data_IF_329312765610
#
_entry.id   IF_329312765610
#
_cell.length_a   1.000
_cell.length_b   1.000
_cell.length_c   1.000
_cell.angle_alpha   90.00
_cell.angle_beta   90.00
_cell.angle_gamma   90.00
#
_symmetry.space_group_name_H-M   'P 1'
#
loop_
_entity.id
_entity.type
_entity.pdbx_description
1 polymer ?
#
# COMPACT_ATOMS: atom_id res chain seq x y z
N UNK A 1 54.49 19.06 13.31
CA UNK A 1 53.50 18.17 12.45
C UNK A 1 53.30 16.95 13.08
N UNK A 2 52.03 16.92 13.90
CA UNK A 2 50.78 17.35 12.59
C UNK A 2 49.25 16.95 13.12
N UNK A 3 48.74 18.28 13.67
CA UNK A 3 47.52 18.46 14.87
C UNK A 3 46.51 19.12 13.63
N UNK A 4 46.21 19.71 12.64
CA UNK A 4 45.13 20.11 11.72
C UNK A 4 44.71 19.32 10.98
N UNK A 5 43.75 18.24 11.09
CA UNK A 5 42.92 17.91 10.12
C UNK A 5 41.10 17.65 11.28
N UNK A 6 40.68 18.86 11.28
CA UNK A 6 39.23 19.18 11.79
C UNK A 6 38.84 18.88 10.32
N UNK A 7 38.68 17.74 9.60
CA UNK A 7 37.61 17.03 8.83
C UNK A 7 36.54 17.19 9.70
N UNK A 8 35.65 17.49 10.34
CA UNK A 8 33.97 17.18 10.77
C UNK A 8 33.57 16.99 9.55
N UNK A 9 32.64 15.69 9.69
CA UNK A 9 31.65 15.42 9.58
C UNK A 9 30.54 15.14 10.52
N UNK A 10 30.54 16.55 11.51
CA UNK A 10 29.83 16.38 12.67
C UNK A 10 28.55 17.10 11.97
N UNK A 11 28.40 17.40 10.69
CA UNK A 11 27.50 17.88 9.69
C UNK A 11 26.59 16.15 9.84
N UNK A 12 25.26 16.87 9.08
CA UNK A 12 23.71 15.63 9.45
C UNK A 12 24.51 14.39 8.79
N UNK A 13 24.89 14.41 7.45
CA UNK A 13 24.73 13.47 6.80
C UNK A 13 25.95 12.45 7.67
N UNK A 14 27.34 12.39 8.26
CA UNK A 14 27.73 11.63 8.94
C UNK A 14 27.03 11.10 10.48
N UNK A 15 26.17 12.26 10.90
CA UNK A 15 24.84 11.41 11.56
C UNK A 15 23.95 10.51 11.37
N UNK A 16 23.60 10.13 9.95
CA UNK A 16 22.63 9.40 9.57
C UNK A 16 23.76 8.16 8.77
N UNK A 17 24.69 8.45 8.77
CA UNK A 17 25.26 7.17 8.59
C UNK A 17 26.27 6.35 9.57
N UNK A 18 26.40 7.03 10.72
CA UNK A 18 26.97 6.53 12.28
C UNK A 18 25.67 6.09 12.35
N UNK A 19 24.46 6.35 12.39
CA UNK A 19 23.01 6.01 12.85
C UNK A 19 22.76 4.64 11.93
N UNK A 20 23.00 4.32 10.46
CA UNK A 20 23.03 3.15 10.01
C UNK A 20 23.70 2.50 10.03
N UNK A 21 25.03 3.15 10.49
CA UNK A 21 26.35 2.00 10.96
C UNK A 21 26.44 1.34 12.31
N UNK A 22 25.56 1.65 13.08
CA UNK A 22 25.63 1.17 14.54
C UNK A 22 26.23 1.43 15.26
N UNK A 23 27.24 2.80 15.06
CA UNK A 23 28.16 3.37 15.89
C UNK A 23 27.39 4.18 16.88
N UNK A 24 26.32 4.73 16.89
CA UNK A 24 25.42 5.32 17.70
C UNK A 24 24.37 4.27 18.20
N UNK A 25 23.78 3.91 19.18
CA UNK A 25 23.31 2.75 19.30
C UNK A 25 21.41 3.68 19.49
N UNK A 26 21.38 4.65 20.04
CA UNK A 26 20.16 6.02 20.25
C UNK A 26 19.77 5.93 18.94
N UNK A 27 20.76 6.73 18.01
CA UNK A 27 19.98 7.43 16.73
C UNK A 27 19.65 6.44 15.79
N UNK A 28 20.39 5.05 15.66
CA UNK A 28 19.63 4.11 14.73
C UNK A 28 18.37 3.46 15.67
N UNK A 29 18.11 3.04 16.59
CA UNK A 29 17.05 2.78 17.17
C UNK A 29 15.91 4.23 16.69
N UNK A 30 15.99 5.74 16.87
CA UNK A 30 15.28 6.58 16.49
C UNK A 30 15.11 6.28 14.75
N UNK A 31 15.71 6.17 14.46
CA UNK A 31 15.47 5.62 12.83
C UNK A 31 15.15 4.22 12.51
N UNK A 32 14.73 3.41 13.14
CA UNK A 32 14.20 2.48 13.49
C UNK A 32 13.03 2.20 13.50
N UNK A 33 12.50 3.21 14.63
CA UNK A 33 11.21 3.71 14.40
C UNK A 33 10.18 4.55 13.37
N UNK A 34 11.06 5.58 13.11
CA UNK A 34 10.49 6.17 11.90
C UNK A 34 10.51 5.49 10.74
N UNK A 35 11.21 4.40 10.60
CA UNK A 35 11.12 3.30 9.16
C UNK A 35 9.95 2.38 9.52
N UNK A 36 9.43 2.23 10.98
CA UNK A 36 8.41 1.25 11.37
C UNK A 36 6.75 2.38 11.10
N UNK A 37 7.01 3.79 11.32
CA UNK A 37 5.85 4.38 10.80
C UNK A 37 5.54 4.23 9.48
N UNK A 38 6.81 4.64 9.10
CA UNK A 38 6.59 4.82 7.49
C UNK A 38 5.84 3.67 6.90
N UNK A 39 6.09 2.21 7.64
CA UNK A 39 5.83 1.05 6.95
C UNK A 39 4.40 0.53 6.82
N UNK A 40 3.45 1.43 8.31
CA UNK A 40 2.13 1.23 8.72
C UNK A 40 1.42 2.64 7.01
N UNK A 41 1.98 3.44 6.90
CA UNK A 41 1.35 4.45 6.23
C UNK A 41 2.06 4.29 4.47
N UNK A 42 1.89 3.17 3.78
CA UNK A 42 1.97 3.10 2.48
C UNK A 42 0.45 2.78 1.52
N UNK A 43 -0.69 3.60 1.59
CA UNK A 43 -1.64 3.44 0.93
C UNK A 43 -1.44 3.97 -0.31
N UNK A 44 -0.73 4.37 -0.71
CA UNK A 44 -0.36 4.92 -2.54
C UNK A 44 -0.42 3.49 -2.93
N UNK A 45 0.45 2.85 -2.76
CA UNK A 45 0.44 1.14 -3.03
C UNK A 45 -0.52 1.15 -4.08
N UNK A 46 -1.94 0.80 -3.34
CA UNK A 46 -3.25 0.64 -4.06
C UNK A 46 -3.21 1.53 -5.69
N UNK A 47 -3.04 2.59 -5.27
CA UNK A 47 -3.10 3.74 -6.16
C UNK A 47 -1.99 3.48 -7.84
N UNK A 48 -0.55 2.79 -7.45
CA UNK A 48 -0.19 2.33 -8.29
C UNK A 48 -0.28 1.21 -8.94
N UNK A 49 -1.01 0.18 -8.21
CA UNK A 49 -1.72 -1.12 -8.86
C UNK A 49 -2.62 -0.72 -9.83
N UNK A 50 -3.39 0.43 -9.38
CA UNK A 50 -4.54 1.02 -10.28
C UNK A 50 -4.67 1.70 -11.62
N UNK A 51 -3.16 2.36 -11.30
CA UNK A 51 -2.52 2.68 -12.81
C UNK A 51 -1.87 1.61 -13.81
N UNK A 52 -1.23 0.71 -13.26
CA UNK A 52 -0.62 0.23 -13.89
C UNK A 52 -2.10 -1.08 -14.92
N UNK A 53 -3.29 -1.38 -13.99
CA UNK A 53 -4.28 -1.46 -14.17
C UNK A 53 -4.63 -1.24 -15.21
N UNK A 54 -4.70 -0.24 -15.56
CA UNK A 54 -5.07 0.83 -16.95
C UNK A 54 -4.41 0.59 -18.04
N UNK A 55 -3.03 0.73 -17.78
CA UNK A 55 -2.28 0.99 -18.64
C UNK A 55 -2.35 -0.21 -19.41
N UNK A 56 -2.08 -1.80 -18.95
CA UNK A 56 -1.93 -2.94 -19.14
C UNK A 56 -3.33 -3.39 -19.37
N UNK A 57 -4.56 -2.82 -19.42
CA UNK A 57 -5.85 -3.21 -19.83
C UNK A 57 -5.93 -2.88 -21.40
N UNK A 58 -4.81 -2.03 -22.08
CA UNK A 58 -5.26 -1.66 -23.42
C UNK A 58 -4.13 -2.89 -24.52
N UNK A 59 -3.62 -3.25 -23.46
CA UNK A 59 -2.85 -3.94 -24.15
C UNK A 59 -3.59 -6.06 -24.00
N UNK A 60 -4.32 -5.99 -23.18
CA UNK A 60 -4.35 -7.31 -22.92
C UNK A 60 -5.05 -8.27 -23.54
N UNK A 61 -5.16 -9.37 -23.67
CA UNK A 61 -6.20 -10.26 -24.55
C UNK A 61 -7.42 -10.40 -23.28
N UNK A 62 -8.38 -10.58 -24.21
CA UNK A 62 -10.17 -10.32 -23.77
C UNK A 62 -10.40 -10.87 -21.97
N UNK A 63 -9.37 -12.20 -22.21
CA UNK A 63 -9.69 -12.83 -20.46
C UNK A 63 -9.27 -11.74 -19.30
N UNK A 64 -8.01 -10.81 -19.43
CA UNK A 64 -7.29 -10.85 -19.11
C UNK A 64 -7.68 -8.98 -18.81
N UNK A 65 -8.79 -8.64 -19.89
CA UNK A 65 -9.16 -7.22 -20.09
C UNK A 65 -10.17 -7.68 -18.92
N UNK A 66 -10.93 -8.61 -18.47
CA UNK A 66 -12.17 -8.39 -17.15
C UNK A 66 -11.27 -8.22 -15.97
N UNK A 67 -10.14 -8.97 -15.76
CA UNK A 67 -9.23 -8.90 -14.51
C UNK A 67 -9.00 -7.34 -13.89
N UNK A 68 -8.37 -6.20 -15.32
CA UNK A 68 -7.86 -5.45 -15.19
C UNK A 68 -9.24 -4.23 -14.99
N UNK A 69 -10.76 -4.93 -15.34
CA UNK A 69 -11.73 -4.19 -14.87
C UNK A 69 -12.45 -4.13 -13.92
N UNK A 70 -11.94 -5.21 -13.35
CA UNK A 70 -12.75 -5.74 -12.04
C UNK A 70 -11.33 -5.33 -10.80
N UNK A 71 -9.90 -5.03 -11.06
CA UNK A 71 -9.31 -4.60 -9.93
C UNK A 71 -9.50 -2.96 -10.04
N UNK A 72 -9.28 -2.47 -11.33
CA UNK A 72 -10.17 -0.82 -11.13
C UNK A 72 -10.89 -0.48 -10.19
N UNK A 73 -12.46 -1.33 -10.72
CA UNK A 73 -13.51 -1.25 -9.82
C UNK A 73 -13.54 -1.31 -8.44
N UNK A 74 -12.82 -2.36 -7.99
CA UNK A 74 -12.39 -3.06 -6.75
C UNK A 74 -11.53 -1.74 -5.93
N UNK A 75 -10.86 -1.19 -6.47
CA UNK A 75 -9.95 0.11 -5.86
C UNK A 75 -11.02 1.49 -6.02
N UNK A 76 -11.82 1.57 -7.05
CA UNK A 76 -12.85 2.75 -6.57
C UNK A 76 -13.94 2.29 -5.65
N UNK A 77 -14.22 1.14 -4.93
CA UNK A 77 -15.49 0.48 -4.25
C UNK A 77 -14.43 0.99 -3.28
N UNK A 78 -13.20 0.39 -2.66
CA UNK A 78 -12.28 0.54 -1.76
C UNK A 78 -12.03 1.49 -0.76
N UNK A 79 -11.97 2.70 -2.05
CA UNK A 79 -11.61 4.13 -1.91
C UNK A 79 -12.81 4.97 -1.45
N UNK A 80 -14.50 4.37 -1.77
CA UNK A 80 -15.51 5.06 -1.52
C UNK A 80 -15.68 4.83 -0.61
N UNK A 81 -15.48 3.37 0.24
CA UNK A 81 -15.90 2.89 1.67
C UNK A 81 -14.64 3.08 2.36
N UNK A 82 -13.47 3.36 2.24
CA UNK A 82 -12.46 4.10 3.03
C UNK A 82 -13.21 5.36 3.13
N UNK A 83 -13.38 6.41 2.47
CA UNK A 83 -13.93 7.63 2.47
C UNK A 83 -15.22 7.79 3.85
N UNK A 84 -15.87 6.81 3.35
CA UNK A 84 -17.05 6.29 4.12
C UNK A 84 -17.08 5.54 5.54
N UNK A 85 -16.24 5.16 5.71
CA UNK A 85 -15.55 4.48 7.07
C UNK A 85 -14.58 5.91 7.84
N UNK A 86 -14.67 6.69 7.38
CA UNK A 86 -13.62 8.01 8.03
C UNK A 86 -14.91 8.67 8.45
N UNK A 87 -16.03 8.77 7.54
CA UNK A 87 -16.94 9.88 8.15
C UNK A 87 -17.82 9.09 8.85
N UNK A 88 -18.27 7.99 9.15
CA UNK A 88 -18.70 7.06 9.91
C UNK A 88 -18.02 7.12 11.35
N UNK A 89 -16.64 6.92 11.32
CA UNK A 89 -15.72 7.14 12.62
C UNK A 89 -16.24 7.90 13.93
N UNK A 90 -16.86 9.10 13.50
CA UNK A 90 -17.75 9.99 14.13
C UNK A 90 -18.78 9.55 14.97
N UNK A 91 -19.41 8.40 14.27
CA UNK A 91 -20.93 7.70 15.09
C UNK A 91 -20.40 6.41 16.03
N UNK A 92 -18.88 6.26 16.58
CA UNK A 92 -18.54 4.91 16.86
C UNK A 92 -18.87 3.78 15.99
N UNK A 93 -19.66 3.78 15.43
CA UNK A 93 -19.80 2.49 13.99
C UNK A 93 -18.91 2.55 12.91
N UNK A 94 -18.05 3.35 12.75
CA UNK A 94 -17.44 3.34 11.95
C UNK A 94 -16.24 2.45 11.98
N UNK A 95 -16.06 1.95 13.16
CA UNK A 95 -15.31 0.53 13.62
C UNK A 95 -15.10 -0.86 13.14
N UNK A 96 -16.54 -0.97 13.03
CA UNK A 96 -17.48 -2.31 12.52
C UNK A 96 -17.76 -2.23 10.74
N UNK A 97 -17.99 -0.78 10.25
CA UNK A 97 -17.49 -0.48 8.81
C UNK A 97 -16.75 -0.48 8.55
N UNK A 98 -15.62 -0.26 8.91
CA UNK A 98 -13.97 -0.69 8.90
C UNK A 98 -13.71 -2.11 8.57
N UNK A 99 -14.17 -2.82 9.18
CA UNK A 99 -13.85 -4.03 9.19
C UNK A 99 -14.71 -4.90 8.33
N UNK A 100 -16.00 -4.50 8.32
CA UNK A 100 -16.66 -5.25 7.05
C UNK A 100 -16.06 -4.86 5.77
N UNK A 101 -15.43 -3.30 5.76
CA UNK A 101 -14.89 -2.81 4.44
C UNK A 101 -13.22 -3.67 4.23
N UNK A 102 -12.48 -4.27 5.05
CA UNK A 102 -11.52 -4.80 5.54
C UNK A 102 -11.96 -6.19 4.93
N UNK A 103 -12.76 -7.04 5.40
CA UNK A 103 -13.10 -8.13 4.74
C UNK A 103 -13.57 -8.27 3.78
N UNK A 104 -14.31 -7.19 3.27
CA UNK A 104 -14.71 -7.44 1.81
C UNK A 104 -13.62 -6.85 0.74
N UNK A 105 -13.21 -6.52 1.00
CA UNK A 105 -11.55 -6.00 0.03
C UNK A 105 -10.56 -7.36 0.00
N UNK A 106 -10.16 -7.57 1.04
CA UNK A 106 -10.21 -9.27 1.34
C UNK A 106 -10.62 -10.31 0.13
N UNK A 107 -11.63 -10.92 0.73
CA UNK A 107 -12.59 -11.65 -0.15
C UNK A 107 -12.55 -11.32 -1.55
N UNK A 108 -12.69 -10.06 -2.35
CA UNK A 108 -12.35 -9.24 -3.39
C UNK A 108 -11.16 -9.53 -3.90
N UNK A 109 -9.78 -9.73 -3.22
CA UNK A 109 -8.49 -9.79 -3.60
C UNK A 109 -8.44 -11.35 -3.84
N UNK A 110 -8.87 -12.02 -2.80
CA UNK A 110 -8.66 -13.82 -3.10
C UNK A 110 -9.47 -14.02 -4.01
N UNK A 111 -10.71 -13.82 -4.45
CA UNK A 111 -11.68 -14.21 -5.57
C UNK A 111 -10.97 -13.91 -6.98
N UNK A 112 -10.00 -12.94 -6.85
CA UNK A 112 -9.31 -12.09 -8.36
C UNK A 112 -8.07 -13.27 -8.19
N UNK A 113 -7.40 -13.76 -7.40
CA UNK A 113 -6.23 -13.99 -7.58
C UNK A 113 -6.82 -15.91 -7.83
N UNK A 114 -8.04 -15.92 -7.15
CA UNK A 114 -8.32 -17.49 -7.80
C UNK A 114 -8.66 -17.59 -8.94
N UNK A 115 -9.02 -16.63 -9.85
CA UNK A 115 -9.38 -16.64 -11.31
C UNK A 115 -7.91 -16.61 -12.24
N UNK A 116 -7.37 -15.79 -11.25
CA UNK A 116 -6.16 -15.35 -12.06
C UNK A 116 -5.37 -16.96 -12.15
N UNK A 117 -5.31 -17.79 -11.41
CA UNK A 117 -4.72 -18.95 -11.25
C UNK A 117 -5.29 -20.43 -11.65
N UNK A 118 -6.72 -20.10 -11.96
CA UNK A 118 -7.21 -20.94 -12.91
C UNK A 118 -7.19 -20.91 -14.44
N UNK A 119 -6.49 -19.39 -15.11
CA UNK A 119 -6.52 -18.52 -16.33
C UNK A 119 -7.81 -19.07 -16.82
N UNK A 120 -8.92 -18.46 -16.05
CA UNK A 120 -10.42 -18.47 -16.18
C UNK A 120 -10.61 -17.13 -16.33
N UNK A 121 -11.83 -16.60 -17.53
CA UNK A 121 -11.68 -15.01 -17.58
C UNK A 121 -12.97 -14.98 -16.35
N UNK A 122 -12.69 -13.81 -15.56
CA UNK A 122 -13.94 -13.60 -14.71
C UNK A 122 -15.43 -13.38 -15.12
N UNK A 123 -16.05 -14.56 -14.19
CA UNK A 123 -17.44 -14.57 -15.30
C UNK A 123 -18.18 -13.67 -14.99
N UNK A 124 -18.61 -13.16 -13.88
CA UNK A 124 -19.09 -11.89 -13.44
C UNK A 124 -18.24 -10.73 -13.02
N UNK A 125 -17.59 -9.89 -13.98
CA UNK A 125 -17.00 -8.49 -13.71
C UNK A 125 -18.09 -7.26 -12.99
N UNK A 126 -19.29 -7.18 -13.36
CA UNK A 126 -20.18 -6.69 -12.51
C UNK A 126 -20.73 -7.02 -11.36
N UNK A 127 -20.19 -8.04 -10.86
CA UNK A 127 -20.84 -8.50 -9.61
C UNK A 127 -20.40 -7.95 -8.23
N UNK A 128 -21.45 -7.22 -7.69
CA UNK A 128 -21.17 -6.30 -6.73
C UNK A 128 -21.51 -6.28 -5.14
N UNK A 129 -21.74 -8.39 -4.95
CA UNK A 129 -22.46 -9.22 -3.82
C UNK A 129 -21.39 -10.36 -3.64
N UNK A 130 -19.66 -10.09 -3.75
CA UNK A 130 -18.66 -11.36 -3.95
C UNK A 130 -18.80 -12.16 -5.13
#
# INVERSE_FOLDING_TARGET
>A
MSETNRNGTGGPAGDVSDAISGRDPQKSAFLIYILYLVGIAIPILPLVAVVLAYLFRGNASGWLQTHYVYLIRTFWIGLLYSILSIVLMVVLIGWLVSIAVVVWLVVRCVKGMQHLSKREAVPDPQTWLV
#
